data_IF_238054503921
#
_entry.id   IF_238054503921
#
_cell.length_a   1.000
_cell.length_b   1.000
_cell.length_c   1.000
_cell.angle_alpha   90.00
_cell.angle_beta   90.00
_cell.angle_gamma   90.00
#
_symmetry.space_group_name_H-M   'P 1'
#
loop_
_entity.id
_entity.type
_entity.pdbx_description
1 polymer ?
#
# COMPACT_ATOMS: atom_id res chain seq x y z
N UNK A 1 17.58 -16.40 -16.78
CA UNK A 1 16.40 -15.37 -17.12
C UNK A 1 16.20 -14.57 -16.02
N UNK A 2 15.25 -13.54 -15.91
CA UNK A 2 15.00 -12.48 -14.84
C UNK A 2 13.47 -12.67 -14.64
N UNK A 3 12.86 -12.36 -13.54
CA UNK A 3 11.47 -12.47 -13.71
C UNK A 3 11.15 -12.52 -11.91
N UNK A 4 9.93 -12.10 -11.86
CA UNK A 4 9.23 -11.84 -10.39
C UNK A 4 8.10 -13.17 -9.59
N UNK A 5 8.90 -12.73 -8.24
CA UNK A 5 7.89 -14.23 -7.51
C UNK A 5 6.38 -14.06 -7.37
N UNK A 6 5.44 -14.53 -8.11
CA UNK A 6 3.93 -13.79 -8.27
C UNK A 6 3.29 -14.88 -6.65
N UNK A 7 3.95 -15.89 -6.45
CA UNK A 7 3.07 -17.11 -6.05
C UNK A 7 4.10 -17.90 -5.09
N UNK A 8 4.06 -18.41 -3.78
CA UNK A 8 4.68 -19.17 -3.09
C UNK A 8 3.52 -20.25 -2.27
N UNK A 9 3.68 -21.55 -2.80
CA UNK A 9 3.58 -23.02 -2.25
C UNK A 9 4.51 -23.49 -1.42
N UNK A 10 4.24 -23.68 -0.16
CA UNK A 10 5.36 -24.24 0.52
C UNK A 10 7.02 -23.79 0.05
N UNK A 11 7.82 -24.75 -0.35
CA UNK A 11 8.83 -24.82 -0.99
C UNK A 11 8.93 -24.09 -2.88
N UNK A 12 7.50 -24.29 -3.48
CA UNK A 12 7.61 -24.06 -4.55
C UNK A 12 7.47 -22.05 -4.65
N UNK A 13 7.97 -21.60 -5.53
CA UNK A 13 8.36 -20.26 -6.27
C UNK A 13 7.55 -20.08 -7.63
N UNK A 14 6.38 -19.56 -7.57
CA UNK A 14 5.93 -19.51 -9.48
C UNK A 14 6.64 -17.93 -9.47
N UNK A 15 7.74 -18.22 -10.66
CA UNK A 15 8.25 -16.86 -11.20
C UNK A 15 7.55 -16.28 -12.66
N UNK A 16 7.25 -14.83 -12.47
CA UNK A 16 6.61 -14.72 -13.92
C UNK A 16 7.82 -13.98 -14.71
N UNK A 17 7.79 -14.25 -15.69
CA UNK A 17 8.75 -13.56 -16.96
C UNK A 17 8.72 -13.95 -18.13
N UNK A 18 8.66 -12.99 -19.25
CA UNK A 18 7.99 -12.79 -20.53
C UNK A 18 6.91 -13.26 -20.95
N UNK A 19 5.98 -12.96 -20.16
CA UNK A 19 4.79 -13.48 -20.20
C UNK A 19 4.09 -14.99 -19.69
N UNK A 20 5.13 -15.71 -19.06
CA UNK A 20 4.88 -17.13 -18.68
C UNK A 20 5.29 -17.30 -17.44
N UNK A 21 4.69 -18.34 -16.80
CA UNK A 21 4.90 -18.70 -15.49
C UNK A 21 5.81 -19.78 -15.59
N UNK A 22 6.77 -19.87 -14.66
CA UNK A 22 7.44 -21.13 -14.32
C UNK A 22 7.85 -21.00 -12.74
N UNK A 23 7.28 -22.71 -12.58
CA UNK A 23 7.67 -23.41 -11.09
C UNK A 23 8.82 -23.50 -11.45
N UNK A 24 9.60 -22.83 -9.98
CA UNK A 24 10.90 -22.54 -9.52
C UNK A 24 11.03 -23.11 -8.07
N UNK A 25 12.06 -23.37 -7.88
CA UNK A 25 12.59 -23.92 -6.49
C UNK A 25 13.95 -23.17 -6.58
N UNK A 26 13.81 -22.68 -4.79
CA UNK A 26 14.86 -21.83 -4.35
C UNK A 26 16.06 -23.10 -4.50
N UNK A 27 17.10 -22.81 -4.34
CA UNK A 27 18.16 -23.69 -4.12
C UNK A 27 18.97 -23.38 -2.53
N UNK A 28 19.61 -23.99 -1.72
CA UNK A 28 20.01 -23.99 -0.88
C UNK A 28 20.92 -22.78 -0.51
N UNK A 29 22.31 -22.28 -1.27
CA UNK A 29 22.61 -21.20 -0.72
C UNK A 29 21.63 -19.54 -1.01
N UNK A 30 20.25 -19.31 -1.72
CA UNK A 30 19.87 -18.55 -1.79
C UNK A 30 18.79 -18.63 -0.17
N UNK A 31 18.43 -19.48 0.03
CA UNK A 31 17.53 -19.79 1.50
C UNK A 31 18.46 -19.25 2.39
N UNK A 32 19.48 -19.61 2.82
CA UNK A 32 20.57 -19.07 3.66
C UNK A 32 20.80 -17.39 3.49
N UNK A 33 20.92 -16.60 2.93
CA UNK A 33 21.02 -15.23 2.51
C UNK A 33 19.58 -14.65 2.95
N UNK A 34 18.61 -14.63 2.38
CA UNK A 34 17.57 -13.66 2.50
C UNK A 34 16.10 -15.03 1.90
N UNK A 35 15.42 -15.01 2.72
CA UNK A 35 14.38 -15.77 2.23
C UNK A 35 13.47 -15.21 0.89
N UNK A 36 13.29 -16.00 0.49
CA UNK A 36 12.19 -15.29 -1.26
C UNK A 36 10.87 -15.15 -0.56
N UNK A 37 10.34 -13.70 -0.83
CA UNK A 37 9.19 -13.49 -0.85
C UNK A 37 8.35 -12.81 -1.84
N UNK A 38 7.21 -12.90 -2.44
CA UNK A 38 6.40 -12.46 -3.20
C UNK A 38 6.78 -10.78 -3.65
N UNK A 39 6.90 -10.53 -4.90
CA UNK A 39 7.30 -9.51 -4.92
C UNK A 39 8.67 -9.32 -5.64
N UNK A 40 9.34 -10.15 -5.19
CA UNK A 40 10.78 -10.28 -5.36
C UNK A 40 11.21 -10.85 -6.73
N UNK A 41 11.91 -9.76 -7.39
CA UNK A 41 12.99 -10.03 -8.24
C UNK A 41 14.08 -10.51 -8.41
N UNK A 42 14.12 -11.85 -9.61
CA UNK A 42 15.12 -12.90 -9.03
C UNK A 42 15.51 -13.57 -10.42
N UNK A 43 16.85 -13.79 -10.41
CA UNK A 43 17.36 -14.37 -11.57
C UNK A 43 17.58 -16.34 -11.53
N UNK A 44 16.53 -17.28 -12.56
CA UNK A 44 16.32 -18.20 -12.43
C UNK A 44 16.89 -18.76 -13.78
N UNK A 45 17.25 -19.66 -13.75
CA UNK A 45 17.58 -21.21 -14.64
C UNK A 45 16.98 -22.39 -14.83
N UNK A 46 16.79 -23.02 -15.57
CA UNK A 46 16.65 -24.24 -16.30
C UNK A 46 18.11 -25.25 -15.67
N UNK A 47 17.86 -26.19 -14.64
CA UNK A 47 18.64 -26.85 -14.06
C UNK A 47 17.98 -28.34 -13.63
N UNK A 48 18.67 -29.87 -14.99
CA UNK A 48 18.08 -31.02 -14.68
C UNK A 48 17.01 -30.79 -15.09
N UNK A 49 15.72 -30.51 -15.96
CA UNK A 49 14.82 -30.02 -15.97
C UNK A 49 13.70 -29.51 -14.83
N UNK A 50 14.12 -28.69 -14.38
CA UNK A 50 13.61 -28.00 -13.25
C UNK A 50 14.45 -26.22 -13.17
N UNK A 51 13.51 -25.23 -12.82
CA UNK A 51 13.75 -23.79 -12.49
C UNK A 51 14.13 -23.86 -11.50
N UNK A 52 15.27 -23.30 -11.03
CA UNK A 52 16.02 -22.98 -9.95
C UNK A 52 16.03 -21.44 -9.56
N UNK A 53 15.82 -21.24 -8.67
CA UNK A 53 16.01 -19.35 -8.16
C UNK A 53 17.58 -19.45 -8.13
N UNK A 54 18.58 -18.53 -8.52
CA UNK A 54 19.79 -18.55 -8.15
C UNK A 54 20.04 -17.09 -7.44
N UNK A 55 19.38 -16.28 -7.91
CA UNK A 55 19.67 -15.26 -6.95
C UNK A 55 18.76 -14.06 -6.71
N UNK A 56 18.23 -13.08 -5.17
CA UNK A 56 17.38 -12.30 -5.53
C UNK A 56 17.71 -11.30 -5.49
N UNK A 57 17.69 -10.61 -6.28
CA UNK A 57 17.51 -8.78 -6.75
C UNK A 57 17.51 -8.32 -5.12
N UNK A 58 17.92 -7.10 -5.47
CA UNK A 58 17.81 -5.94 -4.38
C UNK A 58 16.20 -5.09 -4.36
N UNK A 59 15.79 -5.14 -2.74
CA UNK A 59 14.56 -5.34 -2.69
C UNK A 59 14.13 -3.33 -2.40
N UNK A 60 13.30 -2.40 -3.84
CA UNK A 60 13.16 -1.26 -2.99
C UNK A 60 12.16 -0.99 -1.79
N UNK A 61 11.74 -1.94 -1.23
CA UNK A 61 10.79 -2.07 -0.16
C UNK A 61 10.03 -3.18 0.58
N UNK A 62 9.77 -3.49 1.11
CA UNK A 62 9.29 -5.01 2.09
C UNK A 62 8.49 -4.21 2.91
N UNK A 63 7.17 -5.25 3.40
CA UNK A 63 6.05 -5.24 4.03
C UNK A 63 6.37 -6.91 4.97
N UNK A 64 6.33 -6.19 6.35
CA UNK A 64 6.44 -7.47 6.71
C UNK A 64 5.05 -8.62 7.28
N UNK A 65 3.70 -7.90 7.04
CA UNK A 65 2.35 -8.16 6.76
C UNK A 65 1.49 -7.57 5.75
N UNK A 66 1.30 -8.20 4.95
CA UNK A 66 1.78 -9.55 4.23
C UNK A 66 3.18 -9.67 3.67
N UNK A 67 3.98 -10.38 4.28
CA UNK A 67 5.34 -10.98 3.53
C UNK A 67 5.10 -10.49 1.66
N UNK A 68 5.48 -9.27 1.56
CA UNK A 68 6.07 -8.44 0.28
C UNK A 68 6.90 -7.57 0.15
N UNK A 69 7.86 -7.45 -1.46
CA UNK A 69 8.33 -6.74 -1.86
C UNK A 69 8.29 -5.93 -2.72
N UNK A 70 9.05 -4.87 -3.17
CA UNK A 70 9.04 -4.27 -4.91
C UNK A 70 7.24 -3.80 -4.89
N UNK A 71 6.70 -3.33 -3.62
CA UNK A 71 5.16 -2.67 -3.98
C UNK A 71 5.49 -1.19 -4.31
N UNK A 72 5.18 -0.93 -5.55
CA UNK A 72 4.91 0.42 -6.31
C UNK A 72 4.13 1.34 -5.67
N UNK A 73 2.89 0.86 -5.27
CA UNK A 73 1.87 2.00 -4.66
C UNK A 73 0.62 0.97 -3.53
N UNK A 74 0.28 1.78 -2.92
CA UNK A 74 -0.91 0.68 -1.85
C UNK A 74 -2.17 2.06 -2.49
N UNK A 75 -3.40 1.42 -2.80
CA UNK A 75 -4.43 1.91 -3.18
C UNK A 75 -5.38 2.42 -2.11
N UNK A 76 -5.64 3.03 -1.21
CA UNK A 76 -6.53 3.54 0.25
C UNK A 76 -7.75 3.12 -0.77
N UNK A 77 -8.83 2.64 -0.73
CA UNK A 77 -10.20 2.56 -0.87
C UNK A 77 -11.09 2.95 0.12
N UNK A 78 -11.86 4.48 0.50
CA UNK A 78 -12.85 4.67 1.04
C UNK A 78 -13.91 4.54 0.45
N UNK A 79 -15.30 4.93 1.42
CA UNK A 79 -16.19 5.27 0.81
C UNK A 79 -16.72 7.04 1.27
N UNK A 80 -17.75 7.20 0.16
CA UNK A 80 -18.25 8.38 1.08
C UNK A 80 -19.27 8.63 1.65
N UNK A 81 -19.63 7.84 2.18
CA UNK A 81 -21.17 7.79 3.00
C UNK A 81 -21.35 6.63 3.69
N UNK A 82 -21.23 5.63 3.03
CA UNK A 82 -21.24 4.40 3.62
C UNK A 82 -20.09 2.62 3.85
N UNK A 83 -19.42 3.25 4.45
CA UNK A 83 -18.94 3.87 5.89
C UNK A 83 -18.69 5.31 5.68
N UNK A 84 -18.94 6.26 6.58
CA UNK A 84 -18.51 7.61 6.14
C UNK A 84 -17.03 7.74 5.97
N UNK A 85 -16.77 8.97 5.05
CA UNK A 85 -15.65 9.00 4.95
C UNK A 85 -15.06 9.38 5.86
N UNK A 86 -13.63 9.24 5.91
CA UNK A 86 -12.33 9.51 7.26
C UNK A 86 -11.32 9.79 7.18
N UNK A 87 -11.10 11.02 7.35
CA UNK A 87 -9.68 11.48 6.66
C UNK A 87 -8.54 11.27 7.97
N UNK A 88 -9.15 10.73 9.15
CA UNK A 88 -8.44 10.01 9.84
C UNK A 88 -7.71 8.95 9.68
N UNK A 89 -8.35 8.18 9.14
CA UNK A 89 -7.97 6.38 8.70
C UNK A 89 -7.11 6.62 7.26
N UNK A 90 -7.46 7.48 6.71
CA UNK A 90 -6.80 8.09 5.31
C UNK A 90 -5.68 8.64 5.72
N UNK A 91 -5.00 9.02 6.88
CA UNK A 91 -3.60 10.28 6.84
C UNK A 91 -3.69 8.96 7.58
N UNK A 92 -3.69 7.98 8.48
CA UNK A 92 -3.35 7.00 9.31
C UNK A 92 -2.01 6.01 7.97
N UNK A 93 -3.18 5.58 7.27
CA UNK A 93 -2.67 4.81 5.97
C UNK A 93 -1.44 5.46 5.25
N UNK A 94 -1.85 6.45 5.14
CA UNK A 94 -1.06 7.37 4.07
C UNK A 94 0.24 7.06 5.35
N UNK A 95 0.29 7.82 6.52
CA UNK A 95 1.44 7.16 7.18
C UNK A 95 2.34 5.85 7.09
N UNK A 96 1.41 5.15 7.38
CA UNK A 96 2.49 3.80 7.12
C UNK A 96 2.64 3.58 5.59
N UNK A 97 1.96 3.69 4.95
CA UNK A 97 2.46 3.56 3.30
C UNK A 97 3.39 4.14 3.31
N UNK A 98 3.18 5.67 3.46
CA UNK A 98 4.69 5.89 2.99
C UNK A 98 5.69 5.66 4.07
N UNK A 99 5.62 5.69 4.89
CA UNK A 99 6.61 4.94 5.77
C UNK A 99 7.15 3.28 4.93
N UNK A 100 6.93 2.33 4.84
CA UNK A 100 7.34 1.57 3.59
C UNK A 100 7.87 1.84 2.31
N UNK A 101 8.14 3.29 1.72
CA UNK A 101 8.54 3.39 0.55
C UNK A 101 7.70 3.15 -0.27
N UNK A 102 6.27 3.59 -0.15
CA UNK A 102 5.11 2.71 -1.19
C UNK A 102 4.32 4.36 -1.46
N UNK A 103 4.01 4.30 -2.62
CA UNK A 103 3.26 5.51 -2.87
C UNK A 103 1.80 5.01 -2.90
N UNK A 104 1.05 6.24 -2.27
CA UNK A 104 -0.29 6.06 -1.34
C UNK A 104 -1.01 6.66 -2.81
N UNK A 105 -2.28 5.88 -3.13
CA UNK A 105 -3.28 6.34 -4.14
C UNK A 105 -4.18 6.45 -3.16
N UNK A 106 -5.06 7.25 -3.20
CA UNK A 106 -6.61 7.27 -2.63
C UNK A 106 -8.11 7.26 -3.67
N UNK A 107 -8.84 6.38 -3.61
CA UNK A 107 -9.42 6.40 -4.28
C UNK A 107 -11.45 6.37 -3.07
N UNK A 108 -11.67 6.85 -3.59
CA UNK A 108 -12.84 7.22 -3.06
C UNK A 108 -14.38 6.77 -3.87
N UNK A 109 -15.16 6.19 -3.24
CA UNK A 109 -16.19 5.30 -4.21
C UNK A 109 -17.72 5.86 -3.50
N UNK A 110 -18.39 5.72 -4.28
CA UNK A 110 -20.18 5.86 -3.94
C UNK A 110 -20.26 7.21 -3.64
N UNK A 111 -19.54 8.26 -4.59
CA UNK A 111 -19.80 9.80 -5.16
C UNK A 111 -21.27 10.05 -5.33
N UNK A 112 -21.88 8.89 -6.24
CA UNK A 112 -22.77 9.16 -6.64
C UNK A 112 -24.43 9.01 -5.68
N UNK A 113 -23.69 8.58 -3.99
CA UNK A 113 -24.70 8.96 -3.19
C UNK A 113 -24.43 9.89 -1.96
N UNK A 114 -23.51 10.99 -2.71
CA UNK A 114 -23.32 12.12 -1.46
C UNK A 114 -24.47 13.38 -1.81
N UNK A 115 -25.11 13.72 -0.86
CA UNK A 115 -25.76 14.75 -1.11
C UNK A 115 -24.67 15.79 -1.14
N UNK A 116 -25.45 17.38 -1.38
CA UNK A 116 -24.65 18.82 -1.15
C UNK A 116 -24.45 19.02 -0.09
N UNK A 117 -25.04 18.52 1.03
CA UNK A 117 -24.48 18.98 2.65
C UNK A 117 -23.38 18.35 2.65
N UNK A 118 -22.41 17.68 2.12
CA UNK A 118 -21.22 16.82 2.19
C UNK A 118 -19.81 17.58 2.31
N UNK A 119 -19.36 17.76 3.24
CA UNK A 119 -18.20 18.29 2.95
C UNK A 119 -16.82 17.75 2.21
N UNK A 120 -17.31 16.57 1.26
CA UNK A 120 -16.01 15.73 1.05
C UNK A 120 -14.89 15.93 0.37
N UNK A 121 -15.64 17.31 -0.72
CA UNK A 121 -15.27 17.59 -1.88
C UNK A 121 -13.52 18.79 -1.12
N UNK A 122 -14.02 19.37 0.40
CA UNK A 122 -12.99 19.76 0.73
C UNK A 122 -11.61 19.14 1.17
N UNK A 123 -11.83 17.52 1.63
CA UNK A 123 -10.94 16.86 1.96
C UNK A 123 -10.05 16.51 0.95
N UNK A 124 -10.84 16.28 -0.30
CA UNK A 124 -10.52 15.52 -2.00
C UNK A 124 -9.29 16.72 -2.21
N UNK A 125 -9.75 18.10 -2.04
CA UNK A 125 -8.91 18.76 -2.20
C UNK A 125 -7.34 19.14 -1.47
N UNK A 126 -7.72 19.15 -0.83
CA UNK A 126 -6.78 19.07 0.57
C UNK A 126 -6.08 17.90 0.08
N UNK A 127 -6.02 16.99 -0.12
CA UNK A 127 -5.42 15.79 -0.41
C UNK A 127 -4.49 16.04 -1.72
N UNK A 128 -5.23 16.51 -2.94
CA UNK A 128 -4.60 17.05 -3.88
C UNK A 128 -3.78 18.40 -3.88
N UNK A 129 -4.10 18.96 -3.60
CA UNK A 129 -3.33 19.87 -3.23
C UNK A 129 -1.84 19.64 -2.33
N UNK A 130 -1.67 18.81 -1.38
CA UNK A 130 -0.47 17.61 -0.42
C UNK A 130 -0.13 16.99 -2.07
N UNK A 131 -0.36 16.73 -3.10
CA UNK A 131 0.20 16.11 -4.31
C UNK A 131 -0.28 14.52 -3.92
N UNK A 132 -1.08 14.25 -3.44
CA UNK A 132 -1.47 13.52 -3.19
C UNK A 132 -2.96 12.49 -4.81
N UNK A 133 -2.47 11.57 -4.91
CA UNK A 133 -3.55 11.27 -6.43
C UNK A 133 -4.92 11.06 -5.88
N UNK A 134 -5.98 11.26 -6.22
CA UNK A 134 -7.01 11.42 -5.63
C UNK A 134 -8.46 10.79 -6.79
N UNK A 135 -8.84 9.93 -6.86
CA UNK A 135 -9.56 9.12 -7.71
C UNK A 135 -10.91 8.89 -7.38
N UNK A 136 -11.93 10.01 -7.76
CA UNK A 136 -13.55 9.28 -7.07
C UNK A 136 -14.01 8.70 -8.38
N UNK A 137 -14.95 7.62 -7.70
CA UNK A 137 -15.60 6.78 -8.29
C UNK A 137 -17.56 6.82 -7.82
N UNK A 138 -18.17 6.66 -8.81
CA UNK A 138 -19.94 6.65 -8.46
C UNK A 138 -20.44 6.61 -9.96
N UNK A 139 -19.59 7.19 -10.89
CA UNK A 139 -20.47 7.62 -12.29
C UNK A 139 -20.02 7.31 -13.74
N UNK A 140 -19.41 6.33 -13.57
CA UNK A 140 -19.37 5.34 -14.69
C UNK A 140 -17.97 5.71 -15.38
N UNK A 141 -16.85 6.70 -15.61
CA UNK A 141 -15.79 6.85 -16.17
C UNK A 141 -14.44 6.67 -15.19
N UNK A 142 -14.28 6.46 -14.23
CA UNK A 142 -13.11 6.08 -13.19
C UNK A 142 -12.58 5.13 -13.81
N UNK A 143 -13.34 3.87 -13.95
CA UNK A 143 -12.28 2.72 -14.24
C UNK A 143 -11.14 2.88 -15.57
N UNK A 144 -10.97 3.52 -16.40
CA UNK A 144 -9.86 4.08 -17.06
C UNK A 144 -8.76 5.00 -15.97
N UNK A 145 -9.28 5.87 -15.17
CA UNK A 145 -7.69 6.53 -14.36
C UNK A 145 -7.59 5.46 -13.61
N UNK A 146 -7.83 4.44 -13.39
CA UNK A 146 -7.64 3.79 -12.48
C UNK A 146 -6.85 2.36 -13.26
N UNK A 147 -7.56 2.13 -14.17
CA UNK A 147 -6.05 1.21 -15.45
C UNK A 147 -5.06 1.65 -15.89
N UNK A 148 -4.78 3.03 -15.70
CA UNK A 148 -3.91 3.93 -16.01
C UNK A 148 -3.08 3.82 -14.53
N UNK A 149 -3.54 4.09 -13.82
CA UNK A 149 -2.85 3.61 -12.22
C UNK A 149 -2.09 2.62 -11.90
N UNK A 150 -2.86 1.22 -12.30
CA UNK A 150 -2.45 -0.21 -11.84
C UNK A 150 -1.67 -0.41 -13.17
N UNK A 151 -1.29 0.30 -14.20
CA UNK A 151 -0.29 -0.36 -15.16
C UNK A 151 0.74 -0.76 -14.96
N UNK A 152 1.75 -1.20 -15.12
CA UNK A 152 3.03 -2.09 -14.87
C UNK A 152 3.30 -1.56 -13.44
N UNK A 153 2.53 -1.86 -12.28
CA UNK A 153 2.74 -1.99 -11.58
C UNK A 153 2.40 -2.81 -10.27
N UNK A 154 3.09 -2.98 -9.19
CA UNK A 154 2.52 -3.76 -8.38
C UNK A 154 1.65 -3.03 -7.40
N UNK A 155 0.75 -3.21 -6.55
CA UNK A 155 -0.33 -2.72 -5.94
C UNK A 155 -0.85 -3.89 -4.86
N UNK A 156 -0.93 -2.92 -3.87
CA UNK A 156 -1.69 -3.23 -2.67
C UNK A 156 -3.01 -2.48 -2.25
N UNK A 157 -4.20 -3.31 -1.66
CA UNK A 157 -4.68 -2.55 -1.47
C UNK A 157 -4.99 -2.23 0.59
N UNK A 158 -5.44 -1.06 0.65
CA UNK A 158 -6.02 -0.47 1.98
C UNK A 158 -7.64 0.07 2.18
N UNK A 159 -7.78 -0.22 3.49
CA UNK A 159 -9.23 0.70 3.92
C UNK A 159 -10.53 -0.34 4.48
N UNK A 160 -11.25 0.02 4.70
CA UNK A 160 -11.76 -0.54 5.81
C UNK A 160 -13.06 -1.44 4.64
N UNK A 161 -13.79 -2.83 5.59
CA UNK A 161 -14.50 -3.92 4.89
C UNK A 161 -15.64 -2.87 4.61
N UNK A 162 -15.98 -3.52 3.89
CA UNK A 162 -17.56 -2.65 3.23
C UNK A 162 -17.47 -1.44 1.91
N UNK A 163 -16.46 -0.67 2.03
CA UNK A 163 -16.02 0.20 1.36
C UNK A 163 -15.86 -0.11 -0.51
N UNK A 164 -16.48 -1.37 -0.93
CA UNK A 164 -16.32 -0.96 -2.12
C UNK A 164 -15.59 -2.22 -2.99
N UNK A 165 -13.90 -2.08 -2.38
CA UNK A 165 -13.02 -2.64 -2.54
C UNK A 165 -13.15 -3.85 -4.12
N UNK A 166 -13.83 -5.00 -3.10
CA UNK A 166 -13.64 -6.34 -4.64
C UNK A 166 -15.27 -6.09 -5.20
N UNK A 167 -16.05 -4.97 -5.53
CA UNK A 167 -16.86 -4.20 -5.92
C UNK A 167 -15.85 -3.27 -7.51
N UNK A 168 -15.38 -2.20 -6.49
CA UNK A 168 -14.44 -2.11 -7.90
C UNK A 168 -13.57 -2.80 -8.53
N UNK A 169 -12.51 -4.25 -7.73
CA UNK A 169 -11.95 -5.28 -8.54
C UNK A 169 -12.37 -5.61 -9.60
N UNK A 170 -14.02 -6.18 -9.25
CA UNK A 170 -14.70 -6.92 -10.51
C UNK A 170 -14.84 -6.08 -11.36
N UNK A 171 -15.04 -4.62 -11.18
CA UNK A 171 -14.99 -3.68 -12.57
C UNK A 171 -14.05 -3.41 -13.06
N UNK A 172 -12.85 -3.27 -12.63
CA UNK A 172 -11.82 -3.43 -13.30
C UNK A 172 -11.11 -4.38 -14.36
N UNK A 173 -11.27 -6.21 -14.02
CA UNK A 173 -10.95 -7.00 -14.41
C UNK A 173 -12.27 -7.83 -14.58
N UNK A 174 -12.71 -8.33 -15.36
CA UNK A 174 -13.73 -9.86 -15.25
C UNK A 174 -12.61 -10.60 -14.79
N UNK A 175 -11.37 -11.20 -15.35
CA UNK A 175 -10.31 -12.47 -15.08
C UNK A 175 -9.97 -12.42 -13.37
N UNK A 176 -10.45 -11.24 -12.78
CA UNK A 176 -9.91 -11.04 -11.37
C UNK A 176 -11.22 -11.68 -10.89
N UNK A 177 -12.81 -10.65 -11.19
CA UNK A 177 -13.98 -11.71 -10.61
C UNK A 177 -13.97 -13.11 -10.74
N UNK A 178 -13.12 -14.26 -11.68
CA UNK A 178 -13.44 -15.36 -11.71
C UNK A 178 -11.91 -15.92 -10.63
N UNK A 179 -11.14 -15.24 -9.83
CA UNK A 179 -10.63 -15.89 -9.03
C UNK A 179 -10.89 -15.46 -7.94
N UNK A 180 -11.48 -13.90 -7.82
CA UNK A 180 -12.31 -13.66 -6.14
C UNK A 180 -13.58 -14.55 -5.92
N UNK A 181 -14.30 -15.33 -6.72
CA UNK A 181 -15.31 -16.41 -6.80
C UNK A 181 -14.82 -17.54 -5.99
N UNK A 182 -13.24 -18.07 -6.71
CA UNK A 182 -12.44 -19.02 -5.99
C UNK A 182 -12.32 -19.00 -4.49
N UNK A 183 -11.80 -17.43 -4.36
CA UNK A 183 -11.18 -16.93 -3.05
C UNK A 183 -12.42 -16.71 -2.35
N UNK A 184 -13.60 -16.33 -2.49
CA UNK A 184 -14.37 -15.91 -1.69
C UNK A 184 -14.99 -17.13 -1.42
N UNK A 185 -15.18 -18.51 -2.34
CA UNK A 185 -15.45 -19.93 -1.57
C UNK A 185 -14.22 -20.45 -0.70
N UNK A 186 -13.14 -20.19 -0.36
CA UNK A 186 -12.27 -20.25 0.28
C UNK A 186 -12.45 -19.98 1.95
N UNK A 187 -12.80 -18.54 1.38
CA UNK A 187 -13.00 -17.22 2.68
C UNK A 187 -14.64 -17.31 3.44
N UNK A 188 -15.47 -17.95 2.80
CA UNK A 188 -16.44 -18.16 2.78
C UNK A 188 -16.62 -18.85 4.53
N UNK A 189 -15.27 -19.92 4.73
CA UNK A 189 -15.15 -20.71 5.78
C UNK A 189 -14.42 -19.31 6.73
N UNK A 190 -15.79 -18.78 7.62
CA UNK A 190 -15.00 -17.51 8.66
C UNK A 190 -13.20 -18.08 8.92
N UNK A 191 -12.53 -17.37 8.82
CA UNK A 191 -11.07 -16.64 9.46
C UNK A 191 -10.45 -16.26 8.85
N UNK A 192 -10.37 -14.39 9.00
CA UNK A 192 -9.29 -14.38 8.24
C UNK A 192 -8.02 -14.59 8.53
N UNK A 193 -7.51 -16.02 7.35
CA UNK A 193 -6.02 -16.16 7.47
C UNK A 193 -6.26 -16.75 6.05
N UNK A 194 -5.86 -15.63 4.74
CA UNK A 194 -5.19 -16.08 3.44
C UNK A 194 -3.41 -15.95 4.32
N UNK A 195 -3.27 -17.06 4.37
CA UNK A 195 -1.41 -16.97 5.22
C UNK A 195 -0.73 -17.29 3.41
N UNK A 196 -0.82 -16.79 2.74
CA UNK A 196 -0.81 -16.91 0.91
C UNK A 196 -0.72 -15.92 0.35
N UNK A 197 0.44 -14.80 0.40
CA UNK A 197 0.87 -13.77 -0.51
C UNK A 197 0.32 -14.23 -2.04
N UNK A 198 -0.47 -13.73 -3.07
CA UNK A 198 -0.35 -14.01 -4.00
C UNK A 198 -0.39 -12.75 -5.19
N UNK A 199 0.36 -12.31 -6.19
CA UNK A 199 0.36 -11.38 -7.16
C UNK A 199 -0.68 -11.67 -8.30
N UNK A 200 -2.23 -11.36 -8.40
CA UNK A 200 -2.88 -11.44 -9.69
C UNK A 200 -2.96 -10.44 -10.81
N UNK A 201 -2.62 -10.48 -12.35
CA UNK A 201 -2.51 -9.86 -13.22
C UNK A 201 -3.82 -9.06 -13.20
N UNK A 202 -3.85 -7.38 -13.01
CA UNK A 202 -4.87 -6.65 -13.06
C UNK A 202 -4.58 -5.53 -13.87
N UNK A 203 -5.04 -5.31 -15.10
CA UNK A 203 -5.60 -3.79 -15.85
C UNK A 203 -3.84 -3.47 -16.12
N UNK A 204 -2.97 -4.67 -16.38
CA UNK A 204 -1.81 -4.79 -17.01
C UNK A 204 -1.05 -4.36 -15.71
N UNK A 205 -1.02 -4.67 -14.66
CA UNK A 205 0.04 -4.56 -12.90
C UNK A 205 -0.70 -5.33 -12.63
N UNK A 206 -0.01 -5.85 -11.73
CA UNK A 206 0.01 -6.47 -10.80
C UNK A 206 -0.88 -6.21 -9.09
N UNK A 207 -1.67 -6.86 -8.74
CA UNK A 207 -2.41 -6.53 -7.14
C UNK A 207 -2.34 -8.06 -6.25
N UNK A 208 -2.11 -7.48 -5.25
CA UNK A 208 -1.80 -8.98 -4.03
C UNK A 208 -2.75 -8.53 -3.83
N UNK A 209 -3.57 -10.35 -3.28
CA UNK A 209 -4.96 -10.43 -2.36
C UNK A 209 -4.47 -10.58 -1.14
N UNK A 210 -3.83 -9.35 -0.32
CA UNK A 210 -3.80 -9.43 0.85
C UNK A 210 -4.39 -8.53 2.13
N UNK A 211 -4.65 -7.98 2.56
CA UNK A 211 -5.18 -6.71 3.27
C UNK A 211 -3.62 -6.36 4.09
N UNK A 212 -3.04 -5.56 3.50
CA UNK A 212 -1.65 -5.21 3.53
C UNK A 212 -1.41 -3.87 5.05
N UNK A 213 -2.82 -3.27 5.14
CA UNK A 213 -2.88 -1.89 6.24
C UNK A 213 -4.38 -2.73 7.07
N UNK A 214 -4.61 -3.80 7.57
CA UNK A 214 -5.46 -3.89 8.10
C UNK A 214 -5.39 -3.59 9.38
N UNK A 215 -4.39 -3.29 9.86
CA UNK A 215 -4.11 -3.38 11.23
C UNK A 215 -3.34 -1.92 11.71
N UNK A 216 -3.52 -1.12 11.55
CA UNK A 216 -3.09 0.69 11.97
C UNK A 216 -2.05 0.16 13.07
N UNK A 217 -1.19 -0.45 13.07
CA UNK A 217 0.08 -0.66 14.31
C UNK A 217 1.25 0.45 13.62
N UNK A 218 1.25 1.45 14.80
CA UNK A 218 2.73 2.10 14.79
C UNK A 218 3.71 2.04 15.88
N UNK A 219 3.32 1.28 16.46
CA UNK A 219 4.47 0.94 17.63
C UNK A 219 5.67 0.57 17.19
N UNK A 220 5.98 0.33 15.96
CA UNK A 220 7.28 0.13 15.75
C UNK A 220 7.96 0.84 14.77
N UNK A 221 7.21 2.12 14.35
CA UNK A 221 7.91 3.36 13.62
C UNK A 221 8.32 4.09 14.07
N UNK A 222 9.69 4.77 13.67
CA UNK A 222 10.10 5.83 13.88
C UNK A 222 9.85 6.97 13.38
N UNK A 223 9.15 7.71 14.69
CA UNK A 223 8.81 8.85 14.09
C UNK A 223 9.78 9.71 13.52
N UNK A 224 11.10 9.88 13.52
CA UNK A 224 11.75 10.67 13.16
C UNK A 224 12.20 10.53 11.31
N UNK A 225 11.90 8.68 11.14
CA UNK A 225 11.84 8.56 9.80
C UNK A 225 10.86 8.65 9.15
N UNK A 226 9.36 9.04 10.03
CA UNK A 226 7.73 9.00 9.34
C UNK A 226 7.86 10.42 8.49
N UNK A 227 8.46 11.27 9.61
CA UNK A 227 8.46 12.74 9.10
C UNK A 227 8.88 13.11 7.44
N UNK A 228 10.45 12.71 7.19
CA UNK A 228 10.81 12.45 5.93
C UNK A 228 10.12 11.81 5.08
N UNK A 229 9.30 10.51 5.09
CA UNK A 229 8.81 10.32 4.05
C UNK A 229 7.10 10.76 4.03
N UNK A 230 6.90 11.85 5.00
CA UNK A 230 5.61 12.31 4.63
C UNK A 230 5.37 13.41 3.47
N UNK A 231 4.67 13.50 2.47
CA UNK A 231 4.82 14.26 1.42
C UNK A 231 5.03 16.04 2.16
N UNK A 232 3.51 16.22 2.70
CA UNK A 232 3.18 17.56 3.10
C UNK A 232 4.82 18.34 4.15
N UNK A 233 5.67 17.26 4.60
CA UNK A 233 6.61 17.56 5.50
C UNK A 233 7.88 17.81 5.01
N UNK A 234 7.81 17.84 3.89
CA UNK A 234 9.34 18.04 2.96
C UNK A 234 10.09 19.46 3.56
N UNK A 235 9.40 20.25 3.96
CA UNK A 235 10.20 21.42 4.61
C UNK A 235 10.59 21.56 6.15
N UNK A 236 10.53 20.18 6.60
CA UNK A 236 10.82 20.11 7.92
C UNK A 236 12.44 19.94 8.33
N UNK A 237 13.21 19.96 7.29
CA UNK A 237 14.72 20.33 7.36
C UNK A 237 15.19 22.22 7.58
N UNK A 238 13.64 22.71 6.72
CA UNK A 238 14.10 24.30 7.22
C UNK A 238 13.55 24.26 8.87
N UNK A 239 13.43 23.33 9.56
CA UNK A 239 13.54 24.05 11.05
C UNK A 239 14.88 24.44 11.82
N UNK A 240 14.79 24.99 12.78
CA UNK A 240 15.87 25.97 13.74
C UNK A 240 16.30 24.39 13.89
N UNK A 241 15.72 23.55 14.64
CA UNK A 241 16.87 22.27 15.20
C UNK A 241 16.41 21.34 14.44
N UNK A 242 17.44 20.80 14.43
CA UNK A 242 17.83 19.41 13.56
C UNK A 242 16.94 18.05 14.50
N UNK A 243 16.61 17.94 15.83
CA UNK A 243 16.11 16.88 15.84
C UNK A 243 14.39 17.39 16.79
N UNK A 244 13.97 18.45 15.74
CA UNK A 244 12.87 18.35 15.80
C UNK A 244 11.51 17.54 15.54
N UNK A 245 10.68 17.46 16.55
CA UNK A 245 9.74 16.41 16.25
C UNK A 245 8.01 16.55 16.02
N UNK A 246 8.09 18.28 16.00
CA UNK A 246 6.78 19.27 15.27
C UNK A 246 5.72 19.23 15.86
N UNK A 247 6.63 19.29 17.63
CA UNK A 247 5.00 19.08 18.73
C UNK A 247 5.33 20.30 19.23
N UNK A 248 6.27 20.43 20.52
CA UNK A 248 5.99 21.85 21.27
C UNK A 248 7.26 22.55 20.40
N UNK A 249 8.36 22.50 19.45
CA UNK A 249 9.30 23.32 19.76
C UNK A 249 9.01 24.95 18.73
N UNK A 250 9.79 25.51 19.32
CA UNK A 250 9.75 26.83 18.93
C UNK A 250 10.15 27.05 17.55
N UNK A 251 9.98 27.81 16.87
CA UNK A 251 10.15 28.23 15.63
C UNK A 251 10.19 27.10 14.18
N UNK A 252 9.43 25.83 14.25
CA UNK A 252 9.28 25.14 13.59
C UNK A 252 8.46 25.15 12.45
N UNK A 253 9.25 24.85 11.53
CA UNK A 253 8.68 25.36 10.04
C UNK A 253 7.07 24.48 9.40
N UNK A 254 7.26 22.68 9.71
CA UNK A 254 6.13 22.57 10.15
C UNK A 254 4.50 23.35 10.16
N UNK A 255 4.86 23.83 11.75
CA UNK A 255 3.89 24.48 12.14
C UNK A 255 3.69 25.94 11.59
N UNK A 256 4.68 26.86 11.37
CA UNK A 256 4.32 27.95 10.15
C UNK A 256 3.68 27.48 9.22
N UNK A 257 3.89 26.25 8.33
CA UNK A 257 3.85 25.79 7.38
C UNK A 257 1.92 25.62 7.55
N UNK A 258 1.32 25.23 8.32
CA UNK A 258 0.14 25.01 8.87
C UNK A 258 -0.36 26.25 9.00
N UNK A 259 0.34 27.14 9.73
CA UNK A 259 -0.15 28.29 10.08
C UNK A 259 -0.41 29.21 9.17
N UNK A 260 0.12 29.16 7.53
CA UNK A 260 -0.11 29.63 7.04
C UNK A 260 -0.45 29.12 5.95
N UNK A 261 -1.03 27.59 5.87
CA UNK A 261 -2.01 27.08 4.76
C UNK A 261 -1.36 26.16 3.58
N UNK A 262 -0.04 26.04 4.26
CA UNK A 262 0.53 25.64 3.20
C UNK A 262 0.64 24.09 3.03
N UNK A 263 0.57 23.45 4.74
CA UNK A 263 0.08 22.26 5.06
C UNK A 263 -0.87 22.35 5.34
N UNK A 264 -1.96 21.16 5.30
CA UNK A 264 -3.12 20.85 6.05
C UNK A 264 -3.24 20.47 7.04
N UNK A 265 -3.85 21.71 8.06
CA UNK A 265 -4.09 21.01 9.60
C UNK A 265 -4.84 20.10 10.05
N UNK A 266 -5.37 19.68 9.44
CA UNK A 266 -6.17 18.10 9.62
C UNK A 266 -5.05 17.28 9.44
N UNK A 267 -4.30 17.70 8.44
CA UNK A 267 -3.08 15.76 8.57
C UNK A 267 -1.91 16.35 9.90
N UNK A 268 -1.74 17.56 10.06
CA UNK A 268 -0.80 17.98 11.14
C UNK A 268 -1.42 17.27 12.12
N UNK A 269 -3.01 17.77 12.57
CA UNK A 269 -3.52 17.65 13.80
C UNK A 269 -3.25 15.64 13.39
N UNK A 270 -3.70 15.00 12.65
CA UNK A 270 -3.44 13.65 12.55
C UNK A 270 -1.71 13.27 12.78
N UNK A 271 -1.01 13.82 12.81
CA UNK A 271 0.14 13.16 13.20
C UNK A 271 0.30 13.25 14.38
N UNK A 272 -0.43 14.39 14.71
CA UNK A 272 0.31 14.88 16.43
C UNK A 272 -0.61 13.53 17.01
N UNK A 273 -1.72 13.14 16.93
CA UNK A 273 -2.57 11.89 17.18
C UNK A 273 -1.82 10.19 17.13
N UNK A 274 -0.78 10.66 16.38
CA UNK A 274 0.12 9.17 15.78
C UNK A 274 1.90 9.23 16.65
N UNK A 275 1.87 10.48 16.56
CA UNK A 275 3.58 10.21 17.02
C UNK A 275 3.38 9.57 18.74
N UNK A 276 2.78 9.71 19.40
CA UNK A 276 2.64 9.36 20.87
C UNK A 276 2.42 7.41 20.58
N UNK A 277 1.95 6.93 19.58
CA UNK A 277 2.16 5.52 19.37
C UNK A 277 3.24 4.78 18.47
N UNK A 278 4.41 6.10 17.79
CA UNK A 278 5.51 5.55 17.14
C UNK A 278 6.31 5.18 18.79
N UNK A 279 7.68 4.19 18.03
CA UNK A 279 8.76 4.31 18.93
C UNK A 279 8.20 3.70 20.17
N UNK A 280 7.61 2.34 20.21
CA UNK A 280 6.84 1.66 21.45
C UNK A 280 7.12 0.18 21.33
N UNK A 281 7.89 -0.18 20.35
CA UNK A 281 8.49 -1.30 19.60
C UNK A 281 9.77 -1.67 18.59
N UNK A 282 10.60 -2.44 19.13
CA UNK A 282 11.62 -2.72 17.94
C UNK A 282 11.27 -3.57 16.55
N UNK A 283 11.81 -3.21 15.31
CA UNK A 283 11.10 -3.27 14.32
C UNK A 283 11.18 -4.88 14.08
N UNK A 284 12.26 -5.83 14.70
CA UNK A 284 12.43 -7.25 14.76
C UNK A 284 11.64 -8.13 15.97
N UNK A 285 10.67 -6.94 16.71
CA UNK A 285 9.77 -7.64 17.44
C UNK A 285 8.11 -7.92 16.67
N UNK A 286 8.74 -8.02 15.85
CA UNK A 286 7.24 -8.10 14.62
C UNK A 286 7.20 -9.49 13.67
#
# INVERSE_FOLDING_TARGET
>A
MKGKIIKIVSNQYTVYSEGKAYDSLAMGKVRLQDKPIVGDEVEFELIDEKYCIQKILERRNQMIRPAISNVDQAIIVMSAVEPEFSNVLVDRLIFLISYNDIEPVIVITKMDLIDESNNIDEYIEDYRRSGYKVICTGFGDELIKLKEVLKDKVTVLAGQSGVGKSSLLNRLDKSFALHTQEISRALGRGKHTTRHTELYQVAGGWLADTPGFSSLDFSWIDSKVLIEKIKDFKIAESCRFNDCQHINEPDCAIKKGVEYGNISSLRYKNYLDVVPLCNQRKEWEL
#
